data_IF_284937922366
#
_entry.id   IF_284937922366
#
_cell.length_a   1.000
_cell.length_b   1.000
_cell.length_c   1.000
_cell.angle_alpha   90.00
_cell.angle_beta   90.00
_cell.angle_gamma   90.00
#
_symmetry.space_group_name_H-M   'P 1'
#
loop_
_entity.id
_entity.type
_entity.pdbx_description
1 polymer ?
#
# COMPACT_ATOMS: atom_id res chain seq x y z
N UNK A 1 7.11 10.99 16.87
CA UNK A 1 6.75 10.41 15.65
C UNK A 1 5.85 10.92 14.81
N UNK A 2 4.72 11.31 15.01
CA UNK A 2 3.53 11.53 14.41
C UNK A 2 4.17 13.28 13.33
N UNK A 3 4.81 13.87 14.00
CA UNK A 3 4.98 15.05 12.98
C UNK A 3 5.84 14.48 12.23
N UNK A 4 6.75 14.07 12.04
CA UNK A 4 8.13 13.68 11.02
C UNK A 4 7.60 12.32 9.94
N UNK A 5 6.36 11.51 10.05
CA UNK A 5 5.33 11.25 9.47
C UNK A 5 4.66 12.21 8.40
N UNK A 6 4.09 13.38 8.91
CA UNK A 6 3.08 14.05 7.99
C UNK A 6 4.33 14.50 7.16
N UNK A 7 5.39 15.48 7.38
CA UNK A 7 6.54 16.05 7.07
C UNK A 7 6.57 14.90 6.02
N UNK A 8 7.56 14.01 6.11
CA UNK A 8 8.04 13.37 5.42
C UNK A 8 6.87 12.68 3.86
N UNK A 9 5.54 12.98 4.57
CA UNK A 9 4.53 13.01 2.91
C UNK A 9 4.38 13.98 2.93
N UNK A 10 4.21 14.86 3.19
CA UNK A 10 4.08 16.95 2.65
C UNK A 10 5.30 16.65 1.31
N UNK A 11 6.81 16.41 1.77
CA UNK A 11 7.77 16.36 1.55
C UNK A 11 7.66 15.41 0.14
N UNK A 12 7.27 14.19 0.18
CA UNK A 12 6.97 13.31 -0.78
C UNK A 12 6.30 14.02 -1.70
N UNK A 13 4.81 14.95 -1.25
CA UNK A 13 3.44 15.51 -2.12
C UNK A 13 5.01 16.62 -3.55
N UNK A 14 5.85 17.45 -2.33
CA UNK A 14 6.62 18.62 -3.09
C UNK A 14 7.78 17.77 -3.96
N UNK A 15 7.59 16.63 -4.11
CA UNK A 15 8.61 16.54 -5.63
C UNK A 15 10.06 16.16 -4.66
N UNK A 16 10.59 16.24 -3.12
CA UNK A 16 11.76 16.63 -2.57
C UNK A 16 12.39 14.76 -1.51
N UNK A 17 12.81 13.76 -2.72
CA UNK A 17 12.31 12.23 -2.27
C UNK A 17 13.17 12.27 -0.80
N UNK A 18 14.62 12.85 -0.96
CA UNK A 18 15.66 12.95 -0.48
C UNK A 18 15.35 13.28 1.12
N UNK A 19 14.49 14.58 1.44
CA UNK A 19 14.58 15.20 2.55
C UNK A 19 12.98 14.34 3.25
N UNK A 20 12.41 13.89 2.78
CA UNK A 20 11.21 12.86 2.84
C UNK A 20 11.90 11.57 3.46
N UNK A 21 12.86 11.02 2.99
CA UNK A 21 13.34 10.02 3.39
C UNK A 21 14.09 10.08 4.61
N UNK A 22 14.72 11.68 4.81
CA UNK A 22 14.82 11.81 6.39
C UNK A 22 13.95 11.98 7.46
N UNK A 23 13.06 12.03 7.01
CA UNK A 23 11.83 12.77 8.08
C UNK A 23 11.32 11.13 8.28
N UNK A 24 11.02 10.05 7.67
CA UNK A 24 10.67 8.81 7.35
C UNK A 24 11.45 8.18 8.38
N UNK A 25 12.56 7.92 8.18
CA UNK A 25 13.41 7.41 9.30
C UNK A 25 13.98 7.86 10.30
N UNK A 26 13.55 8.84 10.68
CA UNK A 26 13.58 9.66 12.10
C UNK A 26 11.99 9.28 12.16
N UNK A 27 11.14 9.38 11.89
CA UNK A 27 9.52 8.78 12.03
C UNK A 27 10.20 7.32 12.79
N UNK A 28 10.40 6.20 12.40
CA UNK A 28 10.60 5.06 11.94
C UNK A 28 11.50 4.83 13.54
N UNK A 29 12.71 5.31 13.87
CA UNK A 29 13.60 5.24 14.89
C UNK A 29 12.99 5.59 16.04
N UNK A 30 11.79 6.37 15.86
CA UNK A 30 11.03 7.48 17.46
C UNK A 30 9.60 6.19 17.58
N UNK A 31 9.47 5.48 16.74
CA UNK A 31 8.22 4.62 16.83
C UNK A 31 8.10 3.49 15.48
N UNK A 32 8.32 2.35 15.80
CA UNK A 32 8.90 1.16 14.72
C UNK A 32 7.41 0.86 14.03
N UNK A 33 6.07 1.48 14.89
CA UNK A 33 4.35 1.12 14.42
C UNK A 33 4.03 1.96 13.48
N UNK A 34 4.84 3.19 13.63
CA UNK A 34 4.54 4.05 12.34
C UNK A 34 4.19 3.63 11.41
N UNK A 35 4.16 2.61 10.64
CA UNK A 35 3.65 2.30 8.99
C UNK A 35 4.52 2.81 7.91
N UNK A 36 5.88 3.71 8.15
CA UNK A 36 6.34 4.32 7.34
C UNK A 36 7.69 3.55 6.80
N UNK A 37 7.43 1.79 7.37
CA UNK A 37 8.58 0.93 6.75
C UNK A 37 8.51 1.12 4.81
N UNK A 38 7.13 0.51 4.43
CA UNK A 38 7.02 0.71 3.21
C UNK A 38 7.27 1.80 2.73
N UNK A 39 7.05 2.91 2.97
CA UNK A 39 7.54 4.48 2.07
C UNK A 39 9.08 4.53 2.14
N UNK A 40 9.38 3.89 3.02
CA UNK A 40 11.21 4.38 2.76
C UNK A 40 11.81 3.74 1.77
N UNK A 41 11.50 2.15 1.88
CA UNK A 41 11.67 1.56 0.67
C UNK A 41 11.33 1.70 -1.16
N UNK A 42 10.00 2.20 -0.74
CA UNK A 42 9.70 2.80 -1.98
C UNK A 42 10.25 3.73 -2.46
N UNK A 43 10.57 5.13 -1.54
CA UNK A 43 11.55 6.09 -2.03
C UNK A 43 12.86 5.70 -1.96
N UNK A 44 13.46 4.52 -1.06
CA UNK A 44 15.25 4.63 -1.51
C UNK A 44 14.91 3.82 -2.94
N UNK A 45 14.20 3.03 -3.48
CA UNK A 45 14.02 2.97 -5.10
C UNK A 45 13.55 4.17 -6.16
N UNK A 46 12.84 4.73 -5.51
CA UNK A 46 12.57 6.00 -6.55
C UNK A 46 13.81 6.95 -6.97
N UNK A 47 14.28 7.00 -5.67
CA UNK A 47 15.88 7.93 -5.67
C UNK A 47 17.08 7.20 -5.68
N UNK A 48 17.06 5.87 -6.03
CA UNK A 48 18.35 5.23 -6.62
C UNK A 48 18.03 4.79 -8.32
N UNK A 49 17.09 5.00 -9.15
CA UNK A 49 17.13 4.96 -10.31
C UNK A 49 17.73 5.88 -11.30
N UNK A 50 18.24 5.64 -12.04
CA UNK A 50 19.23 6.68 -12.78
C UNK A 50 19.18 5.88 -14.18
N UNK A 51 18.87 5.98 -15.37
CA UNK A 51 17.26 7.14 -15.62
C UNK A 51 16.57 5.80 -16.89
N UNK A 52 15.84 6.13 -16.79
CA UNK A 52 15.06 5.65 -18.22
C UNK A 52 13.67 5.15 -17.53
N UNK A 53 12.15 5.66 -18.07
CA UNK A 53 11.43 4.79 -18.82
C UNK A 53 10.66 4.23 -17.65
N UNK A 54 9.39 4.16 -16.97
CA UNK A 54 8.11 3.38 -17.51
C UNK A 54 7.08 4.16 -16.98
N UNK A 55 6.26 5.27 -17.12
CA UNK A 55 4.51 5.29 -16.69
C UNK A 55 4.26 3.62 -16.77
N UNK A 56 3.85 3.02 -15.43
CA UNK A 56 3.03 1.98 -14.83
C UNK A 56 2.23 2.28 -13.47
N UNK A 57 1.02 2.68 -13.74
CA UNK A 57 -0.14 3.33 -13.06
C UNK A 57 0.19 1.58 -12.37
N UNK A 58 -0.47 1.35 -10.88
CA UNK A 58 -0.88 0.11 -10.26
C UNK A 58 -1.94 -0.09 -10.31
N UNK A 59 -1.65 -1.41 -11.52
CA UNK A 59 -2.80 -2.19 -11.50
C UNK A 59 -3.14 -2.75 -9.95
N UNK A 60 -4.05 -1.85 -9.36
CA UNK A 60 -4.41 -2.65 -8.47
C UNK A 60 -5.08 -4.21 -8.63
N UNK A 61 -4.08 -5.05 -8.64
CA UNK A 61 -4.62 -6.53 -8.54
C UNK A 61 -5.54 -6.11 -7.28
N UNK A 62 -6.80 -6.51 -8.40
CA UNK A 62 -8.16 -7.12 -7.17
C UNK A 62 -7.75 -8.33 -6.22
N UNK A 63 -7.65 -8.01 -5.03
CA UNK A 63 -7.45 -8.92 -3.77
C UNK A 63 -8.52 -10.08 -4.56
N UNK A 64 -7.91 -11.20 -4.70
CA UNK A 64 -8.89 -12.31 -4.85
C UNK A 64 -9.72 -12.81 -3.68
N UNK A 65 -11.30 -11.83 -3.73
CA UNK A 65 -12.19 -12.17 -2.41
C UNK A 65 -12.51 -14.12 -3.00
N UNK A 66 -12.06 -14.68 -2.41
CA UNK A 66 -12.49 -16.16 -2.26
C UNK A 66 -14.21 -16.16 -1.83
N UNK A 67 -14.55 -16.13 -2.60
CA UNK A 67 -15.92 -16.49 -2.97
C UNK A 67 -16.68 -17.75 -2.44
N UNK A 68 -16.46 -18.41 -1.76
CA UNK A 68 -17.29 -19.61 -1.29
C UNK A 68 -18.72 -19.30 -1.40
N UNK A 69 -19.17 -19.77 -2.86
CA UNK A 69 -20.53 -20.04 -3.40
C UNK A 69 -21.42 -20.45 -2.01
N UNK A 70 -22.08 -19.55 -2.03
CA UNK A 70 -23.50 -19.98 -1.21
C UNK A 70 -23.93 -21.47 -1.56
N UNK A 71 -24.13 -22.43 -1.10
CA UNK A 71 -24.38 -24.02 -0.89
C UNK A 71 -26.18 -23.31 -1.43
N UNK A 72 -26.36 -23.94 -2.62
CA UNK A 72 -27.65 -24.63 -3.32
C UNK A 72 -28.32 -25.47 -2.27
N UNK A 73 -28.67 -25.39 -1.40
CA UNK A 73 -29.69 -26.29 -0.53
C UNK A 73 -30.81 -26.16 -1.60
N UNK A 74 -31.14 -27.72 -1.99
CA UNK A 74 -32.49 -27.86 -3.16
C UNK A 74 -33.46 -27.43 -2.07
N UNK A 75 -34.52 -26.98 -3.09
CA UNK A 75 -35.91 -26.68 -3.08
C UNK A 75 -36.63 -28.23 -3.25
N UNK A 76 -37.00 -28.83 -2.16
CA UNK A 76 -38.00 -29.99 -1.90
C UNK A 76 -38.99 -30.39 -3.58
N UNK A 77 -38.77 -31.61 -4.34
CA UNK A 77 -39.51 -31.47 -5.33
C UNK A 77 -41.14 -32.00 -5.33
N UNK A 78 -42.34 -31.40 -4.57
CA UNK A 78 -43.26 -31.63 -4.48
C UNK A 78 -43.61 -33.02 -5.32
N UNK A 79 -43.54 -34.32 -5.34
CA UNK A 79 -44.60 -35.32 -5.05
C UNK A 79 -45.59 -35.55 -5.60
N UNK A 80 -46.73 -35.64 -5.62
CA UNK A 80 -48.03 -35.10 -5.82
C UNK A 80 -48.44 -37.15 -5.67
N UNK A 81 -48.81 -37.74 -4.69
CA UNK A 81 -49.90 -39.03 -4.38
C UNK A 81 -50.59 -39.43 -3.49
#
# INVERSE_FOLDING_TARGET
>A
AKLHKITGQVLRDNKQPADALAHLKRAMQLDCQAGVKKDIERLERELKPRPATVVKAPVSTPRAVKTTAPAKRGRPKKTAG
#
